data_IF_493311071801
#
_entry.id   IF_493311071801
#
_cell.length_a   1.000
_cell.length_b   1.000
_cell.length_c   1.000
_cell.angle_alpha   90.00
_cell.angle_beta   90.00
_cell.angle_gamma   90.00
#
_symmetry.space_group_name_H-M   'P 1'
#
loop_
_entity.id
_entity.type
_entity.pdbx_description
1 polymer ?
#
# COMPACT_ATOMS: atom_id res chain seq x y z
N UNK A 1 0.47 -8.53 16.55
CA UNK A 1 0.90 -7.80 15.07
C UNK A 1 1.19 -6.28 15.03
N UNK A 2 2.46 -5.37 14.79
CA UNK A 2 3.10 -4.34 14.76
C UNK A 2 2.51 -3.35 13.64
N UNK A 3 2.02 -1.98 13.77
CA UNK A 3 2.20 -1.46 12.87
C UNK A 3 3.24 -0.22 12.63
N UNK A 4 3.77 -0.52 11.60
CA UNK A 4 5.02 0.57 10.84
C UNK A 4 4.38 1.64 10.06
N UNK A 5 3.45 1.88 9.83
CA UNK A 5 2.94 3.32 8.94
C UNK A 5 3.68 4.15 9.32
N UNK A 6 4.02 5.15 8.55
CA UNK A 6 4.46 6.26 8.77
C UNK A 6 3.79 7.72 8.06
N UNK A 7 3.03 8.39 8.51
CA UNK A 7 2.56 9.24 7.88
C UNK A 7 3.22 10.38 6.73
N UNK A 8 2.66 10.19 5.75
CA UNK A 8 3.01 11.42 4.50
C UNK A 8 4.33 10.50 3.92
N UNK A 9 4.83 9.24 4.45
CA UNK A 9 5.78 8.48 3.23
C UNK A 9 5.39 8.23 2.16
N UNK A 10 6.12 7.77 1.43
CA UNK A 10 6.08 7.27 -0.29
C UNK A 10 6.60 6.27 0.04
N UNK A 11 6.36 5.24 -1.19
CA UNK A 11 7.41 4.39 -1.72
C UNK A 11 9.06 5.18 -2.36
N UNK A 12 9.13 5.67 -2.88
CA UNK A 12 9.79 6.37 -3.67
C UNK A 12 10.38 7.26 -3.10
N UNK A 13 11.78 7.85 -3.67
CA UNK A 13 12.62 8.82 -3.35
C UNK A 13 13.80 8.36 -2.29
N UNK A 14 14.93 8.92 -2.22
CA UNK A 14 15.85 8.46 -1.00
C UNK A 14 16.16 8.96 0.13
N UNK A 15 15.00 8.94 0.71
CA UNK A 15 14.80 9.40 2.43
C UNK A 15 14.89 8.17 3.12
N UNK A 16 15.12 8.31 3.85
CA UNK A 16 15.27 7.11 5.40
C UNK A 16 13.79 6.74 5.86
N UNK A 17 12.81 7.66 5.31
CA UNK A 17 11.14 7.46 5.70
C UNK A 17 10.87 6.92 4.09
N UNK A 18 11.20 6.68 3.30
CA UNK A 18 10.65 6.10 1.94
C UNK A 18 10.95 4.41 2.48
N UNK A 19 9.40 3.53 1.68
CA UNK A 19 9.32 2.41 2.51
C UNK A 19 10.12 1.21 1.79
N UNK A 20 10.72 1.81 0.35
CA UNK A 20 11.83 1.28 -0.22
C UNK A 20 13.19 1.19 0.50
N UNK A 21 13.52 2.31 1.42
CA UNK A 21 14.79 2.38 2.12
C UNK A 21 15.32 1.10 3.26
N UNK A 22 16.42 0.73 3.30
CA UNK A 22 16.89 -0.25 4.50
C UNK A 22 16.46 0.16 5.81
N UNK A 23 16.59 1.44 6.51
CA UNK A 23 16.37 1.26 7.31
C UNK A 23 14.90 1.02 7.77
N UNK A 24 13.85 1.50 6.92
CA UNK A 24 12.09 0.92 6.98
C UNK A 24 11.72 -0.52 7.40
N UNK A 25 12.52 -1.17 5.97
CA UNK A 25 13.10 -1.97 5.68
C UNK A 25 13.14 -3.06 7.50
N UNK A 26 14.58 -2.64 7.83
CA UNK A 26 15.02 -3.21 8.62
C UNK A 26 14.34 -3.31 10.25
N UNK A 27 12.92 -1.82 10.08
CA UNK A 27 12.44 -2.12 11.53
C UNK A 27 10.71 -2.79 11.04
N UNK A 28 11.07 -3.65 10.26
CA UNK A 28 9.70 -4.79 10.11
C UNK A 28 10.19 -6.02 11.04
N UNK A 29 11.77 -5.95 11.46
CA UNK A 29 12.15 -7.09 12.43
C UNK A 29 12.28 -6.53 13.75
N UNK A 30 12.10 -5.14 13.97
CA UNK A 30 11.95 -4.78 15.48
C UNK A 30 11.78 -5.21 16.68
N UNK A 31 10.69 -6.00 16.44
CA UNK A 31 9.78 -6.68 17.32
C UNK A 31 9.55 -8.41 17.06
N UNK A 32 10.58 -9.21 16.24
CA UNK A 32 10.93 -10.26 16.11
C UNK A 32 10.61 -10.48 14.39
N UNK A 33 10.96 -11.15 13.81
CA UNK A 33 10.68 -11.50 12.80
C UNK A 33 9.82 -11.66 12.19
N UNK A 34 9.39 -10.89 11.13
CA UNK A 34 7.88 -11.34 10.95
C UNK A 34 6.95 -12.33 9.94
N UNK A 35 6.21 -13.13 10.31
CA UNK A 35 5.77 -14.25 9.38
C UNK A 35 5.01 -14.15 8.44
N UNK A 36 4.34 -13.00 8.35
CA UNK A 36 3.47 -12.06 7.55
C UNK A 36 3.34 -10.22 7.53
N UNK A 37 3.58 -10.10 6.31
CA UNK A 37 4.22 -8.37 6.45
C UNK A 37 3.13 -8.05 5.25
N UNK A 38 2.25 -7.13 5.59
CA UNK A 38 1.25 -6.49 4.88
C UNK A 38 1.42 -5.40 4.34
N UNK A 39 1.46 -4.73 3.00
CA UNK A 39 1.75 -3.36 2.51
C UNK A 39 0.73 -2.68 1.67
N UNK A 40 0.76 -1.52 2.69
CA UNK A 40 -0.62 -0.53 1.42
C UNK A 40 0.39 0.71 1.38
N UNK A 41 0.89 0.70 0.29
CA UNK A 41 1.88 1.82 0.14
C UNK A 41 1.69 2.53 -1.29
N UNK A 42 2.10 3.45 -1.23
CA UNK A 42 1.51 4.29 -2.87
C UNK A 42 0.48 5.09 -3.44
N UNK A 43 -0.24 5.59 -2.59
CA UNK A 43 -1.17 6.83 -2.32
C UNK A 43 -0.44 7.70 -2.34
N UNK A 44 0.76 8.06 -1.59
CA UNK A 44 1.05 9.19 -1.53
C UNK A 44 2.22 9.73 -2.59
N UNK A 45 2.87 8.65 -3.45
CA UNK A 45 3.52 8.30 -4.71
C UNK A 45 2.27 8.91 -5.32
N UNK A 46 0.94 8.43 -5.81
CA UNK A 46 0.09 9.12 -6.28
C UNK A 46 0.02 10.25 -5.92
N UNK A 47 -0.41 11.07 -5.32
CA UNK A 47 -0.89 11.91 -4.68
C UNK A 47 0.31 13.30 -4.81
N UNK A 48 1.10 12.92 -5.04
CA UNK A 48 2.49 14.04 -5.14
C UNK A 48 3.27 13.94 -6.72
N UNK A 49 1.99 13.10 -7.62
CA UNK A 49 2.42 12.99 -8.90
C UNK A 49 3.53 12.30 -9.14
N UNK A 50 4.15 11.11 -8.41
CA UNK A 50 5.73 10.34 -8.41
C UNK A 50 5.46 9.51 -9.73
N UNK A 51 6.75 9.89 -10.84
CA UNK A 51 6.53 9.56 -12.17
C UNK A 51 6.12 7.73 -11.97
N UNK A 52 5.28 7.16 -13.01
CA UNK A 52 5.07 6.41 -13.59
C UNK A 52 6.29 4.67 -13.07
N UNK A 53 7.08 5.62 -13.87
CA UNK A 53 8.55 4.70 -13.95
C UNK A 53 9.57 4.79 -12.46
N UNK A 54 8.97 5.79 -12.00
CA UNK A 54 10.49 5.97 -10.78
C UNK A 54 9.44 5.30 -9.99
N UNK A 55 7.99 5.12 -9.80
CA UNK A 55 7.11 4.51 -9.34
C UNK A 55 7.36 2.82 -9.07
N UNK A 56 7.40 2.30 -10.36
CA UNK A 56 7.56 1.38 -10.59
C UNK A 56 9.07 0.63 -9.76
N UNK A 57 10.00 1.25 -10.64
CA UNK A 57 11.85 1.23 -9.72
C UNK A 57 11.65 1.35 -8.34
N UNK A 58 10.76 1.90 -7.85
CA UNK A 58 10.74 2.34 -6.16
C UNK A 58 10.06 1.50 -5.53
N UNK A 59 9.05 0.57 -6.43
CA UNK A 59 8.21 -0.54 -5.76
C UNK A 59 8.73 -1.90 -5.71
N UNK A 60 9.33 -1.81 -7.02
CA UNK A 60 10.40 -3.39 -7.39
C UNK A 60 11.13 -3.27 -6.29
N UNK A 61 12.38 -2.60 -6.12
CA UNK A 61 13.08 -2.50 -5.13
C UNK A 61 13.11 -2.51 -3.82
N UNK A 62 11.86 -1.84 -3.21
CA UNK A 62 10.74 -2.38 -1.96
C UNK A 62 11.07 -3.91 -1.69
N UNK A 63 10.38 -4.23 -2.63
CA UNK A 63 9.69 -5.94 -2.79
C UNK A 63 11.15 -6.61 -2.76
N UNK A 64 12.16 -6.26 -3.42
CA UNK A 64 13.35 -7.46 -3.30
C UNK A 64 14.02 -6.81 -2.20
N UNK A 65 14.26 -5.98 -1.66
CA UNK A 65 14.63 -5.73 -0.46
C UNK A 65 14.02 -6.54 1.39
N UNK A 66 12.87 -6.21 0.95
CA UNK A 66 11.74 -7.16 1.58
C UNK A 66 12.07 -8.94 1.94
N UNK A 67 11.80 -9.36 0.57
CA UNK A 67 12.52 -10.64 0.33
C UNK A 67 13.64 -10.82 0.86
N UNK A 68 14.88 -10.12 0.48
CA UNK A 68 16.18 -10.78 0.88
C UNK A 68 16.08 -10.86 2.80
N UNK A 69 15.40 -9.91 2.98
CA UNK A 69 15.71 -9.63 4.71
C UNK A 69 15.09 -10.61 5.50
N UNK A 70 13.57 -10.34 4.84
CA UNK A 70 12.40 -11.56 5.10
C UNK A 70 12.15 -13.05 3.94
N UNK A 71 12.90 -13.87 4.06
CA UNK A 71 13.08 -14.68 2.53
C UNK A 71 11.79 -15.65 3.15
N UNK A 72 11.02 -16.06 4.57
CA UNK A 72 10.64 -16.71 4.99
C UNK A 72 9.07 -15.83 5.06
N UNK A 73 8.65 -15.09 4.91
CA UNK A 73 7.46 -13.94 5.19
C UNK A 73 6.74 -13.90 4.12
N UNK A 74 5.34 -14.50 4.37
CA UNK A 74 4.29 -14.50 3.47
C UNK A 74 3.68 -12.77 3.46
N UNK A 75 4.16 -12.62 2.34
CA UNK A 75 4.30 -10.83 1.90
C UNK A 75 2.68 -10.18 1.36
N UNK A 76 2.25 -9.37 1.50
CA UNK A 76 0.77 -8.85 0.68
C UNK A 76 0.58 -7.37 0.47
N UNK A 77 0.81 -7.46 -0.87
CA UNK A 77 0.75 -5.96 -1.23
C UNK A 77 -0.90 -5.61 -1.82
N UNK A 78 -1.08 -4.48 -1.02
CA UNK A 78 -2.67 -3.95 -1.26
C UNK A 78 -2.48 -2.94 -2.72
N UNK A 79 -3.23 -3.16 -3.90
CA UNK A 79 -3.34 -2.30 -4.37
C UNK A 79 -4.45 -0.80 -4.03
N UNK A 80 -4.43 0.08 -4.39
CA UNK A 80 -4.90 1.32 -3.55
C UNK A 80 -6.81 1.52 -3.77
N UNK A 81 -7.49 1.67 -2.93
CA UNK A 81 -8.80 1.77 -2.91
C UNK A 81 -9.36 3.13 -3.06
N UNK A 82 -10.21 2.97 -3.60
CA UNK A 82 -11.13 4.00 -3.16
C UNK A 82 -11.92 4.56 -1.92
N UNK A 83 -11.14 5.84 -2.03
CA UNK A 83 -12.50 6.77 -0.89
C UNK A 83 -13.48 7.38 -0.96
N UNK A 84 -14.10 7.72 -0.52
CA UNK A 84 -15.88 7.81 -0.41
C UNK A 84 -15.25 9.51 -0.53
N UNK A 85 -15.72 10.17 -1.06
CA UNK A 85 -15.87 11.84 -1.35
C UNK A 85 -16.89 11.84 -0.09
N UNK A 86 -16.42 12.86 1.03
CA UNK A 86 -17.17 13.53 1.89
C UNK A 86 -18.60 14.43 1.50
N UNK A 87 -19.83 14.70 2.34
CA UNK A 87 -20.30 15.78 1.46
C UNK A 87 -20.09 16.88 1.81
N UNK A 88 -20.09 17.66 1.44
CA UNK A 88 -19.85 19.56 1.40
C UNK A 88 -18.65 19.98 2.29
N UNK A 89 -17.81 19.41 2.19
CA UNK A 89 -16.67 19.67 3.17
C UNK A 89 -15.60 19.89 1.43
N UNK A 90 -14.64 20.31 2.05
CA UNK A 90 -13.22 21.03 1.22
C UNK A 90 -12.27 19.60 0.95
N UNK A 91 -12.46 19.19 0.27
CA UNK A 91 -11.37 18.09 -0.47
C UNK A 91 -9.91 18.38 0.01
N UNK A 92 -8.99 16.87 0.14
CA UNK A 92 -7.95 17.55 -0.02
C UNK A 92 -8.07 17.33 -1.74
N UNK A 93 -7.27 18.63 -1.87
CA UNK A 93 -7.05 18.89 -3.54
C UNK A 93 -5.86 17.73 -3.98
N UNK A 94 -6.04 16.54 -4.47
CA UNK A 94 -4.74 15.92 -4.99
C UNK A 94 -5.35 16.15 -6.29
N UNK A 95 -4.09 17.20 -6.94
CA UNK A 95 -4.05 17.26 -8.42
C UNK A 95 -3.05 16.28 -9.21
N UNK A 96 -3.14 15.24 -8.43
CA UNK A 96 -2.67 14.02 -10.19
C UNK A 96 -3.52 13.89 -10.91
N UNK A 97 -2.81 14.23 -12.24
CA UNK A 97 -2.83 14.49 -13.54
C UNK A 97 -2.91 12.76 -13.68
N UNK A 98 -2.55 11.58 -13.11
CA UNK A 98 -2.17 9.96 -13.16
C UNK A 98 -3.36 9.46 -12.71
N UNK A 99 -4.08 8.94 -13.02
CA UNK A 99 -5.00 7.98 -12.66
C UNK A 99 -4.49 6.99 -11.57
N UNK A 100 -4.59 6.64 -10.18
CA UNK A 100 -4.64 5.88 -9.13
C UNK A 100 -4.47 4.44 -9.79
N UNK A 101 -5.16 4.21 -10.80
CA UNK A 101 -5.37 2.99 -11.47
C UNK A 101 -3.71 2.34 -11.82
N UNK A 102 -2.97 3.31 -12.50
CA UNK A 102 -1.83 3.33 -13.26
C UNK A 102 -0.99 2.78 -12.40
N UNK A 103 -1.02 3.43 -10.76
CA UNK A 103 -0.08 2.95 -9.74
C UNK A 103 -0.38 1.58 -8.72
N UNK A 104 -2.06 1.51 -8.74
CA UNK A 104 -2.80 -0.34 -8.86
C UNK A 104 -2.18 -1.41 -9.79
N UNK A 105 -2.30 -1.21 -10.82
CA UNK A 105 -1.56 -1.77 -12.22
C UNK A 105 -0.01 -2.18 -12.13
N UNK A 106 0.78 -1.32 -11.51
CA UNK A 106 2.09 -1.32 -11.28
C UNK A 106 2.30 -2.36 -10.02
N UNK A 107 1.50 -1.52 -9.34
CA UNK A 107 1.33 -2.78 -7.89
C UNK A 107 1.42 -4.37 -8.20
N UNK A 108 0.33 -4.85 -9.12
CA UNK A 108 -0.17 -6.06 -9.45
C UNK A 108 1.14 -6.62 -10.10
N UNK A 109 1.55 -5.99 -11.23
CA UNK A 109 2.99 -6.70 -11.96
C UNK A 109 3.89 -6.72 -11.27
N UNK A 110 4.17 -5.91 -10.20
CA UNK A 110 5.65 -6.04 -9.52
C UNK A 110 5.59 -7.25 -8.38
N UNK A 111 4.27 -7.25 -7.69
CA UNK A 111 3.67 -8.55 -6.75
C UNK A 111 3.65 -9.87 -7.34
N UNK A 112 3.42 -9.45 -8.78
CA UNK A 112 3.58 -11.09 -9.72
C UNK A 112 4.78 -11.43 -10.14
N UNK A 113 5.75 -10.36 -10.56
CA UNK A 113 6.75 -11.03 -10.78
C UNK A 113 7.74 -11.49 -9.69
N UNK A 114 7.45 -10.83 -8.61
CA UNK A 114 8.19 -10.98 -7.01
C UNK A 114 7.72 -12.45 -6.60
N UNK A 115 6.27 -12.98 -6.99
CA UNK A 115 5.73 -14.03 -6.48
C UNK A 115 4.90 -14.13 -5.44
N UNK A 116 4.43 -12.81 -4.76
CA UNK A 116 3.78 -12.35 -3.68
C UNK A 116 2.65 -12.00 -3.86
N UNK A 117 1.51 -12.03 -2.51
CA UNK A 117 0.22 -12.13 -2.71
C UNK A 117 -0.14 -10.57 -3.41
N UNK A 118 -1.56 -10.77 -3.63
CA UNK A 118 -1.99 -9.31 -4.13
C UNK A 118 -3.54 -9.55 -2.96
N UNK A 119 -3.22 -8.48 -2.89
CA UNK A 119 -4.92 -7.86 -1.84
C UNK A 119 -5.56 -6.95 -2.89
N UNK A 120 -5.92 -7.28 -3.26
CA UNK A 120 -6.83 -6.58 -4.54
C UNK A 120 -8.13 -5.48 -4.69
N UNK A 121 -7.02 -4.36 -3.04
CA UNK A 121 -8.09 -3.56 -3.20
C UNK A 121 -9.37 -2.78 -3.63
N UNK A 122 -8.45 -2.21 -4.87
CA UNK A 122 -8.73 -1.56 -5.90
C UNK A 122 -9.97 -1.99 -6.90
N UNK A 123 -10.02 -3.01 -6.61
CA UNK A 123 -10.96 -4.29 -7.29
C UNK A 123 -12.30 -4.48 -6.86
N UNK A 124 -12.34 -3.77 -5.42
CA UNK A 124 -13.38 -4.39 -4.25
C UNK A 124 -14.34 -3.02 -5.06
N UNK A 125 -15.38 -3.29 -5.16
CA UNK A 125 -16.65 -2.54 -5.65
C UNK A 125 -17.36 -1.87 -4.34
N UNK A 126 -16.76 -1.03 -3.15
CA UNK A 126 -16.82 -0.84 -2.03
C UNK A 126 -15.78 0.15 -1.95
N UNK A 127 -16.11 1.65 -1.58
CA UNK A 127 -15.46 2.83 -1.23
C UNK A 127 -15.95 2.44 0.10
N UNK A 128 -14.19 2.87 0.85
CA UNK A 128 -14.61 3.30 2.07
C UNK A 128 -14.45 4.74 2.69
N UNK A 129 -15.32 5.35 3.47
CA UNK A 129 -15.36 6.20 4.25
C UNK A 129 -14.52 7.32 4.57
N UNK A 130 -14.31 8.26 4.11
CA UNK A 130 -13.17 9.45 4.49
C UNK A 130 -13.40 10.69 5.14
N UNK A 131 -12.52 11.26 5.65
CA UNK A 131 -12.48 12.52 6.52
C UNK A 131 -12.47 13.86 5.47
N UNK A 132 -11.75 13.42 4.15
CA UNK A 132 -11.14 14.45 2.93
C UNK A 132 -11.59 13.56 1.70
N UNK A 133 -11.85 12.49 1.42
CA UNK A 133 -11.47 12.00 0.13
C UNK A 133 -10.83 11.02 0.24
N UNK A 134 -9.51 11.17 1.04
CA UNK A 134 -8.43 10.14 0.78
C UNK A 134 -8.03 9.75 1.89
N UNK A 135 -7.89 10.12 3.29
CA UNK A 135 -8.06 9.18 4.95
C UNK A 135 -8.89 9.16 5.10
N UNK A 136 -8.95 7.62 5.42
CA UNK A 136 -10.43 6.41 6.15
C UNK A 136 -10.48 7.10 7.70
N UNK A 137 -12.19 7.75 7.51
CA UNK A 137 -12.62 7.76 8.85
C UNK A 137 -12.54 6.55 9.87
N UNK A 138 -13.47 6.73 11.26
CA UNK A 138 -13.35 5.16 11.96
C UNK A 138 -14.03 4.16 10.64
N UNK A 139 -15.38 4.58 10.41
CA UNK A 139 -16.19 3.45 9.55
C UNK A 139 -15.17 3.60 8.37
N UNK A 140 -14.31 4.07 7.52
CA UNK A 140 -13.64 3.81 6.58
C UNK A 140 -12.67 2.95 6.96
N UNK A 141 -11.46 2.79 8.26
CA UNK A 141 -10.97 2.03 8.79
C UNK A 141 -10.96 0.40 8.79
N UNK A 142 -12.39 0.17 9.68
CA UNK A 142 -13.38 -0.82 9.39
C UNK A 142 -13.40 -1.53 8.38
N UNK A 143 -14.14 -0.80 7.16
CA UNK A 143 -14.23 -0.97 5.65
C UNK A 143 -12.83 -1.52 4.91
N UNK A 144 -12.02 -1.13 5.57
CA UNK A 144 -10.79 -1.55 5.04
C UNK A 144 -9.96 -2.50 5.46
N UNK A 145 -10.52 -2.75 6.90
CA UNK A 145 -10.16 -4.12 7.38
C UNK A 145 -10.62 -5.05 6.62
N UNK A 146 -12.08 -5.07 6.55
CA UNK A 146 -12.86 -5.85 5.77
C UNK A 146 -12.77 -6.53 4.60
N UNK A 147 -11.79 -5.47 3.62
CA UNK A 147 -11.69 -5.69 2.43
C UNK A 147 -10.15 -6.13 2.55
N UNK A 148 -9.23 -6.23 3.50
CA UNK A 148 -8.06 -7.07 3.76
C UNK A 148 -8.42 -8.11 3.84
N UNK A 149 -9.31 -8.73 5.02
CA UNK A 149 -9.41 -9.85 5.11
C UNK A 149 -9.89 -11.10 4.13
N UNK A 150 -11.23 -10.00 3.03
CA UNK A 150 -11.73 -11.05 2.40
C UNK A 150 -10.45 -11.02 1.32
N UNK A 151 -9.63 -10.11 0.76
CA UNK A 151 -8.84 -10.41 -0.20
C UNK A 151 -7.36 -11.78 0.36
N UNK A 152 -7.41 -11.30 1.34
CA UNK A 152 -6.12 -13.03 2.38
C UNK A 152 -6.59 -13.84 2.19
N UNK A 153 -8.04 -14.07 2.99
CA UNK A 153 -8.77 -15.53 2.69
C UNK A 153 -8.68 -16.07 1.50
N UNK A 154 -8.58 -15.50 0.15
CA UNK A 154 -8.30 -16.10 -1.33
C UNK A 154 -7.37 -17.26 -0.94
N UNK A 155 -6.09 -16.79 -0.21
CA UNK A 155 -4.91 -17.38 -0.19
C UNK A 155 -4.81 -18.17 0.65
N UNK A 156 -5.42 -18.19 2.01
CA UNK A 156 -5.77 -18.75 3.43
C UNK A 156 -6.58 -19.77 3.42
N UNK A 157 -7.33 -20.13 2.82
CA UNK A 157 -8.50 -20.86 3.08
C UNK A 157 -8.39 -21.78 1.58
N UNK A 158 -7.22 -22.30 1.13
CA UNK A 158 -7.49 -23.12 -0.15
C UNK A 158 -6.37 -24.53 1.00
#
# INVERSE_FOLDING_TARGET
>A
GTNHSLAGSMVSGNLSTSAMSYERIEKLGTNGIPDIILISAGCNDWGFCVLPEEFEEAYRTMLHRIKDQYPHADIYCATLPEGKQPQGETFFNIDSTISKRVYSDIIRENAQKAQVYIADLANVQEEYETVDGVHPNKAGMHTLARMWIREMKKFICK
#
